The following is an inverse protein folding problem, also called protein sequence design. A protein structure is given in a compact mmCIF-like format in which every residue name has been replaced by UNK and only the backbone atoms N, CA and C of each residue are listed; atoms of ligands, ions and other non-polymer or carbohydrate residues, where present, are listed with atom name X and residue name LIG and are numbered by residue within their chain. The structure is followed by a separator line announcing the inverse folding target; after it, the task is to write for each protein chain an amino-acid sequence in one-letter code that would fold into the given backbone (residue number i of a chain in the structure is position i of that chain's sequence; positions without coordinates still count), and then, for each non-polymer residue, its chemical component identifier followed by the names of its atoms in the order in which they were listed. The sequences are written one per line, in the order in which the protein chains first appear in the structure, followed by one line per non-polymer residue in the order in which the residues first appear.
data_IF_121160886674
#
_entry.id   IF_121160886674
#
_cell.length_a   1.000
_cell.length_b   1.000
_cell.length_c   1.000
_cell.angle_alpha   90.00
_cell.angle_beta   90.00
_cell.angle_gamma   90.00
#
_symmetry.space_group_name_H-M   'P 1'
#
loop_
_entity.id
_entity.type
_entity.pdbx_description
1 polymer ?
#
# COMPACT_ATOMS: atom_id res chain seq x y z
N UNK A 1 9.34 -10.50 8.17
CA UNK A 1 9.16 -10.21 9.23
C UNK A 1 8.60 -9.06 9.35
N UNK A 2 7.39 -9.16 8.91
CA UNK A 2 6.30 -8.20 8.97
C UNK A 2 6.14 -7.10 10.06
N UNK A 3 7.07 -6.66 10.85
CA UNK A 3 6.26 -6.45 12.14
C UNK A 3 5.20 -5.34 12.65
N UNK A 4 4.41 -5.10 11.64
CA UNK A 4 2.76 -4.66 11.36
C UNK A 4 1.52 -5.53 11.64
N UNK A 5 1.94 -6.75 10.59
CA UNK A 5 0.81 -7.65 11.11
C UNK A 5 0.62 -8.06 12.33
N UNK A 6 1.61 -8.25 13.07
CA UNK A 6 1.54 -9.37 14.05
C UNK A 6 1.05 -8.54 15.33
N UNK A 7 1.18 -7.65 15.53
CA UNK A 7 0.88 -6.62 16.58
C UNK A 7 -0.44 -5.89 16.55
N UNK A 8 -1.26 -6.36 15.40
CA UNK A 8 -2.80 -5.96 15.37
C UNK A 8 -3.11 -4.28 15.11
N UNK A 9 -2.14 -4.45 14.35
CA UNK A 9 -1.93 -2.64 13.17
C UNK A 9 -3.00 -2.73 12.51
N UNK A 10 -3.73 -1.56 12.76
CA UNK A 10 -4.88 -1.36 11.66
C UNK A 10 -4.37 -1.36 10.26
N UNK A 11 -4.80 -1.90 9.42
CA UNK A 11 -3.89 -1.98 7.88
C UNK A 11 -4.54 -0.78 7.50
N UNK A 12 -5.27 0.47 7.76
CA UNK A 12 -6.16 1.20 7.13
C UNK A 12 -5.85 2.47 8.15
N UNK A 13 -5.07 2.10 9.18
CA UNK A 13 -4.65 3.51 9.86
C UNK A 13 -3.51 4.20 9.19
N UNK A 14 -4.15 5.84 9.63
CA UNK A 14 -3.57 6.68 8.85
C UNK A 14 -2.93 7.52 9.88
N UNK A 15 -1.79 7.65 9.05
CA UNK A 15 -0.10 8.21 9.40
C UNK A 15 -0.92 9.82 10.00
N UNK A 16 -0.04 10.90 10.17
CA UNK A 16 -0.10 12.26 10.17
C UNK A 16 -0.09 13.25 8.97
N UNK A 17 -0.16 12.15 7.51
CA UNK A 17 -0.46 12.90 6.23
C UNK A 17 -1.46 11.75 5.71
N UNK A 18 -2.18 11.30 6.67
CA UNK A 18 -3.38 10.84 5.94
C UNK A 18 -3.37 9.36 5.22
N UNK A 19 -1.60 9.15 5.31
CA UNK A 19 -0.94 7.86 4.31
C UNK A 19 -1.61 6.54 5.16
N UNK A 20 -1.89 5.47 4.32
CA UNK A 20 -2.81 4.07 4.92
C UNK A 20 -0.71 3.21 4.95
N UNK A 21 -0.53 2.39 6.00
CA UNK A 21 0.61 1.06 5.85
C UNK A 21 1.02 1.03 4.34
N UNK A 22 -0.25 0.60 3.27
CA UNK A 22 -0.08 0.24 2.00
C UNK A 22 1.08 1.52 1.25
N UNK A 23 0.44 3.06 1.63
CA UNK A 23 0.97 3.94 0.98
C UNK A 23 2.56 4.40 0.99
N UNK A 24 2.58 4.20 2.93
CA UNK A 24 4.04 4.23 3.04
C UNK A 24 4.50 3.16 2.53
N UNK A 25 4.50 1.84 2.59
CA UNK A 25 4.98 0.53 1.70
C UNK A 25 5.45 1.39 0.47
N UNK A 26 4.41 1.81 -0.26
CA UNK A 26 4.82 2.62 -1.65
C UNK A 26 5.97 3.54 -1.76
N UNK A 27 5.86 4.59 -0.88
CA UNK A 27 6.74 5.64 -0.46
C UNK A 27 8.40 4.82 -0.12
N UNK A 28 8.17 3.75 0.42
CA UNK A 28 9.31 3.23 1.10
C UNK A 28 9.95 1.99 -0.20
N UNK A 29 10.99 2.32 -0.73
CA UNK A 29 11.82 1.59 -1.62
C UNK A 29 12.45 0.51 -1.26
N UNK A 30 12.38 0.54 0.17
CA UNK A 30 13.27 -0.36 0.88
C UNK A 30 12.55 -1.72 1.22
N UNK A 31 11.82 -1.45 1.20
CA UNK A 31 10.68 -2.75 1.45
C UNK A 31 9.81 -4.14 0.62
N UNK A 32 10.05 -3.34 -0.52
CA UNK A 32 10.05 -4.70 -1.37
C UNK A 32 8.49 -5.19 -1.82
N UNK A 33 8.15 -5.60 -3.61
CA UNK A 33 6.88 -6.01 -3.23
C UNK A 33 6.00 -7.04 -2.44
N UNK A 34 6.87 -7.48 -1.77
CA UNK A 34 6.61 -8.58 -0.73
C UNK A 34 5.33 -8.40 0.06
N UNK A 35 6.15 -7.36 0.96
CA UNK A 35 5.23 -6.29 2.05
C UNK A 35 3.61 -6.04 1.48
N UNK A 36 4.05 -5.57 0.12
CA UNK A 36 2.52 -5.05 -0.76
C UNK A 36 1.65 -5.90 -0.92
N UNK A 37 2.15 -6.78 -1.42
CA UNK A 37 1.40 -7.95 -1.81
C UNK A 37 0.65 -8.94 -0.23
N UNK A 38 1.17 -8.87 1.04
CA UNK A 38 0.90 -9.28 2.14
C UNK A 38 -0.10 -8.36 2.76
N UNK A 39 -0.10 -7.02 2.26
CA UNK A 39 -1.05 -5.56 2.80
C UNK A 39 -2.22 -6.13 2.42
N UNK A 40 -2.00 -5.75 0.88
CA UNK A 40 -3.02 -6.52 -0.17
C UNK A 40 -4.25 -7.75 0.54
N UNK A 41 -3.52 -8.41 0.57
CA UNK A 41 -3.93 -10.33 0.99
C UNK A 41 -4.25 -9.98 2.34
N UNK A 42 -4.32 -9.03 3.12
CA UNK A 42 -4.50 -8.66 4.77
C UNK A 42 -5.57 -7.68 4.31
N UNK A 43 -6.49 -7.42 3.23
CA UNK A 43 -7.11 -6.53 2.82
C UNK A 43 -7.06 -4.94 3.10
N UNK A 44 -5.96 -4.73 2.60
CA UNK A 44 -5.42 -3.31 2.28
C UNK A 44 -6.40 -2.93 1.48
N UNK A 45 -7.13 -1.96 1.46
CA UNK A 45 -7.70 -1.03 0.20
C UNK A 45 -6.68 -0.04 -0.12
N UNK A 46 -6.38 -0.84 -2.06
CA UNK A 46 -5.78 -0.01 -2.60
C UNK A 46 -6.55 1.69 -3.35
N UNK A 47 -7.74 1.62 -2.87
CA UNK A 47 -7.89 2.83 -3.31
C UNK A 47 -8.10 4.07 -2.20
N UNK A 48 -7.53 3.61 -0.97
CA UNK A 48 -7.52 4.92 -0.11
C UNK A 48 -6.88 5.74 -0.20
N UNK A 49 -7.22 7.00 -0.06
CA UNK A 49 -6.45 8.08 -0.76
C UNK A 49 -5.73 8.77 0.89
N UNK A 50 -4.73 9.47 0.26
CA UNK A 50 -3.77 10.10 1.31
C UNK A 50 -4.33 11.32 1.72
N UNK A 51 -3.59 12.38 2.51
CA UNK A 51 -4.57 13.93 2.38
C UNK A 51 -3.90 15.27 1.30
N UNK A 52 -3.52 14.08 0.43
CA UNK A 52 -2.89 15.32 -1.08
C UNK A 52 -4.60 14.30 -2.07
N UNK A 53 -5.14 13.48 -1.31
CA UNK A 53 -6.32 13.34 -2.58
C UNK A 53 -5.18 12.29 -3.59
N UNK A 54 -4.10 11.54 -3.49
CA UNK A 54 -3.50 10.51 -3.97
C UNK A 54 -3.57 9.15 -3.50
N UNK A 55 -3.95 8.05 -4.54
CA UNK A 55 -4.53 6.39 -4.33
C UNK A 55 -2.50 5.81 -4.27
N UNK A 56 -2.97 4.70 -3.75
CA UNK A 56 -1.99 3.61 -3.57
C UNK A 56 -1.27 3.49 -5.26
N UNK A 57 -2.05 3.48 -5.98
CA UNK A 57 -2.15 3.42 -7.19
C UNK A 57 -0.98 4.48 -7.89
N UNK A 58 -1.87 5.67 -7.65
CA UNK A 58 -1.25 7.17 -8.16
C UNK A 58 -0.10 6.53 -7.41
N UNK A 59 0.68 6.74 -6.32
CA UNK A 59 1.91 6.59 -6.00
C UNK A 59 3.04 5.32 -6.56
N UNK A 60 2.33 4.44 -6.34
CA UNK A 60 3.47 3.30 -7.35
C UNK A 60 3.60 3.82 -8.70
N UNK A 61 2.77 4.24 -9.59
CA UNK A 61 3.18 4.82 -10.80
C UNK A 61 4.02 6.20 -10.71
N UNK A 62 4.20 7.13 -9.31
CA UNK A 62 4.84 7.45 -9.49
C UNK A 62 6.50 7.11 -8.97
N UNK A 63 6.39 5.96 -8.67
CA UNK A 63 7.62 5.50 -8.00
C UNK A 63 8.51 4.38 -9.45
N UNK A 64 7.57 4.82 -10.60
CA UNK A 64 8.09 3.88 -11.72
C UNK A 64 8.50 2.29 -11.63
N UNK A 65 8.16 1.58 -10.52
CA UNK A 65 7.97 0.09 -10.28
C UNK A 65 6.71 -0.28 -10.81
N UNK A 66 7.15 -1.23 -11.78
CA UNK A 66 6.12 -2.14 -12.93
C UNK A 66 5.26 -2.89 -12.36
N UNK A 67 6.46 -3.65 -11.21
CA UNK A 67 6.05 -4.81 -10.77
C UNK A 67 5.01 -4.63 -9.40
N UNK A 68 5.04 -3.28 -8.82
CA UNK A 68 4.43 -2.35 -7.98
C UNK A 68 2.79 -2.23 -8.10
N UNK A 69 2.78 -1.10 -9.61
CA UNK A 69 1.52 -1.11 -9.82
C UNK A 69 1.18 -2.50 -10.93
N UNK A 70 1.13 -3.27 -10.95
CA UNK A 70 0.75 -4.54 -11.55
C UNK A 70 -0.09 -5.39 -10.58
N UNK A 71 0.95 -5.23 -9.01
CA UNK A 71 0.71 -5.89 -7.51
C UNK A 71 -0.57 -4.74 -7.39
N UNK A 72 -0.85 -4.26 -7.27
CA UNK A 72 -1.82 -3.02 -6.94
C UNK A 72 -2.89 -3.18 -7.94
N UNK A 73 -2.64 -2.93 -8.95
CA UNK A 73 -3.77 -3.06 -9.95
C UNK A 73 -4.66 -4.40 -10.17
N UNK A 74 -3.83 -5.68 -9.87
CA UNK A 74 -4.16 -7.08 -10.16
C UNK A 74 -5.31 -7.40 -9.05
N UNK A 75 -4.59 -6.64 -7.41
CA UNK A 75 -5.46 -6.37 -6.10
C UNK A 75 -6.66 -5.38 -6.50
N UNK A 76 -7.20 -4.41 -6.94
CA UNK A 76 -7.81 -3.33 -7.14
C UNK A 76 -9.25 -3.90 -8.14
N UNK A 77 -8.79 -4.68 -8.68
CA UNK A 77 -9.49 -5.40 -10.12
C UNK A 77 -10.40 -6.34 -9.83
N UNK A 78 -10.37 -7.01 -8.56
CA UNK A 78 -11.31 -8.21 -8.15
C UNK A 78 -12.17 -7.46 -7.09
N UNK A 79 -12.63 -6.64 -7.90
CA UNK A 79 -14.51 -6.47 -7.64
C UNK A 79 -15.51 -7.29 -8.02
#
# INVERSE_FOLDING_TARGET
MNILIEKGADIEARDNRGRTPLIVQLDNRQNGPDVVAALLENGANPNAKDESGMTALDIARQTGDADLVALITASGTRN
#
